data_IF_300116524706
#
_entry.id   IF_300116524706
#
_cell.length_a   1.000
_cell.length_b   1.000
_cell.length_c   1.000
_cell.angle_alpha   90.00
_cell.angle_beta   90.00
_cell.angle_gamma   90.00
#
_symmetry.space_group_name_H-M   'P 1'
#
loop_
_entity.id
_entity.type
_entity.pdbx_description
1 polymer ?
#
# COMPACT_ATOMS: atom_id res chain seq x y z
N UNK A 1 12.05 -25.02 -11.28
CA UNK A 1 13.11 -24.11 -10.86
C UNK A 1 13.13 -25.22 -9.21
N UNK A 2 13.66 -25.30 -8.28
CA UNK A 2 13.75 -25.74 -6.98
C UNK A 2 13.51 -24.47 -6.31
N UNK A 3 12.19 -24.43 -5.53
CA UNK A 3 11.91 -23.43 -4.58
C UNK A 3 11.12 -23.55 -3.32
N UNK A 4 10.85 -22.93 -2.14
CA UNK A 4 10.85 -22.97 -0.86
C UNK A 4 9.80 -21.96 -0.63
N UNK A 5 8.55 -22.53 -0.15
CA UNK A 5 7.14 -21.69 0.02
C UNK A 5 7.93 -20.95 1.29
N UNK A 6 8.31 -19.16 1.03
CA UNK A 6 8.19 -18.89 2.44
C UNK A 6 7.33 -17.70 3.60
N UNK A 7 6.44 -17.86 2.12
CA UNK A 7 4.82 -16.85 2.87
C UNK A 7 4.06 -16.96 1.99
N UNK A 8 2.60 -17.22 2.30
CA UNK A 8 1.35 -17.48 1.70
C UNK A 8 0.10 -16.64 2.21
N UNK A 9 0.62 -15.44 1.41
CA UNK A 9 -0.59 -14.52 2.02
C UNK A 9 -2.16 -14.35 1.21
N UNK A 10 -2.58 -13.16 0.99
CA UNK A 10 -4.01 -12.86 0.85
C UNK A 10 -4.36 -13.21 -1.51
N UNK A 11 -3.19 -11.78 -1.21
CA UNK A 11 -2.88 -11.58 -2.32
C UNK A 11 -1.67 -11.88 -3.30
N UNK A 12 -0.45 -12.94 -2.51
CA UNK A 12 0.58 -13.53 -3.15
C UNK A 12 1.25 -14.24 -2.41
N UNK A 13 1.70 -15.36 -3.11
CA UNK A 13 2.40 -16.25 -2.62
C UNK A 13 4.68 -15.90 -2.68
N UNK A 14 4.94 -16.16 -1.30
CA UNK A 14 6.45 -15.99 -1.77
C UNK A 14 7.10 -17.15 -1.48
N UNK A 15 8.08 -16.80 -2.40
CA UNK A 15 9.25 -18.50 -2.85
C UNK A 15 10.40 -17.95 -2.75
N UNK A 16 11.32 -18.72 -2.12
CA UNK A 16 13.10 -18.33 -1.86
C UNK A 16 13.36 -19.45 -3.15
N UNK A 17 13.97 -18.91 -4.05
CA UNK A 17 14.43 -19.29 -5.40
C UNK A 17 15.80 -20.14 -4.63
N UNK A 18 15.75 -20.99 -5.00
CA UNK A 18 17.39 -22.53 -4.41
C UNK A 18 18.43 -22.21 -5.58
N UNK A 19 17.95 -22.35 -6.61
CA UNK A 19 18.71 -22.68 -7.82
C UNK A 19 18.01 -21.92 -9.14
N UNK A 20 19.42 -21.84 -9.98
CA UNK A 20 19.46 -21.07 -11.23
C UNK A 20 20.06 -19.34 -11.25
N UNK A 21 19.58 -18.48 -12.08
CA UNK A 21 19.88 -17.54 -11.72
C UNK A 21 19.53 -16.28 -10.64
N UNK A 22 18.49 -16.82 -10.41
CA UNK A 22 17.94 -16.05 -8.81
C UNK A 22 17.98 -16.34 -8.12
N UNK A 23 18.90 -17.68 -7.81
CA UNK A 23 19.26 -18.07 -6.78
C UNK A 23 19.44 -16.87 -4.98
N UNK A 24 18.97 -17.86 -4.28
CA UNK A 24 18.80 -16.22 -3.21
C UNK A 24 17.87 -14.77 -3.18
N UNK A 25 17.53 -15.45 -4.39
CA UNK A 25 16.49 -14.38 -4.36
C UNK A 25 14.65 -14.34 -3.70
N UNK A 26 14.22 -14.01 -3.87
CA UNK A 26 12.18 -14.11 -3.46
C UNK A 26 11.48 -14.37 -5.24
N UNK A 27 10.79 -15.02 -4.94
CA UNK A 27 10.01 -15.20 -6.26
C UNK A 27 8.32 -14.60 -5.81
N UNK A 28 7.61 -13.14 -5.93
CA UNK A 28 6.29 -13.12 -5.88
C UNK A 28 5.71 -13.84 -6.86
N UNK A 29 4.22 -14.54 -6.29
CA UNK A 29 3.52 -14.86 -7.26
C UNK A 29 2.42 -14.41 -6.71
N UNK A 30 1.79 -13.42 -7.65
CA UNK A 30 0.87 -12.32 -7.52
C UNK A 30 -0.94 -13.80 -7.97
N UNK A 31 -1.67 -13.71 -7.02
CA UNK A 31 -3.08 -14.42 -7.25
C UNK A 31 -3.79 -13.73 -7.48
N UNK A 32 -4.90 -14.65 -8.13
CA UNK A 32 -6.14 -14.36 -9.31
C UNK A 32 -7.06 -13.84 -7.61
N UNK A 33 -7.04 -14.80 -6.29
CA UNK A 33 -7.63 -14.33 -4.62
C UNK A 33 -8.18 -13.04 -4.85
N UNK A 34 -9.11 -13.26 -4.41
CA UNK A 34 -10.19 -11.62 -4.26
C UNK A 34 -10.87 -11.70 -2.83
N UNK A 35 -10.70 -10.55 -2.02
CA UNK A 35 -10.62 -10.54 -0.75
C UNK A 35 -12.68 -9.62 -0.92
N UNK A 36 -13.25 -9.95 0.06
CA UNK A 36 -14.91 -9.05 0.18
C UNK A 36 -15.60 -10.54 1.77
N UNK A 37 -16.79 -9.99 0.81
CA UNK A 37 -17.89 -10.91 2.24
C UNK A 37 -18.41 -11.44 1.44
N UNK A 38 -19.67 -12.52 1.81
CA UNK A 38 -20.92 -13.38 1.73
C UNK A 38 -22.05 -12.43 1.76
N UNK A 39 -22.91 -11.87 0.66
CA UNK A 39 -23.98 -11.33 0.62
C UNK A 39 -25.31 -12.06 -0.04
N UNK A 40 -26.07 -12.49 0.70
CA UNK A 40 -27.04 -13.47 -0.01
C UNK A 40 -26.26 -15.00 -0.45
N UNK A 41 -25.22 -15.26 0.07
CA UNK A 41 -24.68 -16.44 -0.45
C UNK A 41 -24.11 -15.75 -1.68
N UNK A 42 -24.08 -14.88 -2.07
CA UNK A 42 -22.87 -14.47 -3.36
C UNK A 42 -21.51 -13.70 -2.97
N UNK A 43 -20.66 -14.21 -3.18
CA UNK A 43 -19.02 -13.16 -2.91
C UNK A 43 -19.37 -11.80 -3.62
N UNK A 44 -19.13 -10.60 -2.48
CA UNK A 44 -19.00 -9.68 -2.77
C UNK A 44 -17.51 -9.13 -2.69
N UNK A 45 -16.71 -8.99 -3.73
CA UNK A 45 -15.27 -8.60 -3.75
C UNK A 45 -15.46 -7.01 -3.62
N UNK A 46 -14.37 -6.93 -2.26
CA UNK A 46 -14.28 -5.71 -1.96
C UNK A 46 -12.60 -5.73 -1.02
N UNK A 47 -11.70 -4.94 -1.38
CA UNK A 47 -9.92 -4.87 -1.67
C UNK A 47 -10.55 -4.77 0.21
N UNK A 48 -11.27 -3.69 0.62
CA UNK A 48 -11.32 -3.56 1.99
C UNK A 48 -11.08 -4.87 3.54
N UNK A 49 -11.82 -5.60 2.78
CA UNK A 49 -11.51 -7.12 3.46
C UNK A 49 -10.51 -8.01 3.83
N UNK A 50 -10.83 -8.52 4.78
CA UNK A 50 -9.37 -9.66 4.98
C UNK A 50 -9.54 -11.06 4.76
N UNK A 51 -10.73 -11.13 4.08
CA UNK A 51 -11.09 -12.89 3.75
C UNK A 51 -11.55 -13.46 2.38
N UNK A 52 -10.50 -13.87 2.07
CA UNK A 52 -10.63 -14.31 0.51
C UNK A 52 -11.76 -15.10 0.12
N UNK A 53 -12.64 -14.81 -0.62
CA UNK A 53 -14.30 -14.88 -0.86
C UNK A 53 -14.23 -15.71 -2.26
N UNK A 54 -13.53 -15.32 -2.86
CA UNK A 54 -13.34 -16.22 -4.84
C UNK A 54 -12.42 -15.92 -5.37
N UNK A 55 -12.03 -15.75 -6.40
CA UNK A 55 -11.29 -15.66 -7.72
C UNK A 55 -11.95 -14.78 -8.71
N UNK A 56 -10.69 -13.53 -9.41
CA UNK A 56 -10.94 -12.86 -10.36
C UNK A 56 -10.10 -12.90 -11.40
N UNK A 57 -10.37 -13.98 -12.27
CA UNK A 57 -9.41 -14.35 -13.52
C UNK A 57 -8.77 -13.08 -13.82
N UNK A 58 -6.96 -13.05 -13.79
CA UNK A 58 -6.06 -12.20 -14.42
C UNK A 58 -5.83 -11.29 -13.35
N UNK A 59 -6.69 -11.29 -12.25
CA UNK A 59 -6.28 -10.17 -11.42
C UNK A 59 -4.94 -9.86 -10.66
N UNK A 60 -4.37 -11.56 -10.58
CA UNK A 60 -2.59 -11.23 -9.79
C UNK A 60 -1.85 -10.47 -11.28
N UNK A 61 -2.16 -11.28 -12.58
CA UNK A 61 -1.11 -10.82 -13.57
C UNK A 61 -0.96 -9.19 -13.85
N UNK A 62 -2.46 -8.58 -13.69
CA UNK A 62 -3.00 -7.43 -13.79
C UNK A 62 -1.91 -6.45 -12.87
N UNK A 63 -1.98 -7.20 -11.22
CA UNK A 63 -1.48 -6.43 -10.30
C UNK A 63 0.37 -6.48 -10.62
N UNK A 64 0.47 -7.75 -10.73
CA UNK A 64 1.94 -7.85 -11.30
C UNK A 64 2.20 -6.36 -12.19
N UNK A 65 1.64 -6.64 -13.47
CA UNK A 65 1.85 -5.65 -14.68
C UNK A 65 1.87 -4.28 -13.97
N UNK A 66 1.31 -3.94 -12.96
CA UNK A 66 1.11 -2.61 -12.65
C UNK A 66 2.21 -2.07 -11.66
N UNK A 67 2.48 -3.23 -10.94
CA UNK A 67 3.43 -3.11 -10.09
C UNK A 67 5.00 -2.85 -10.63
N UNK A 68 5.09 -3.80 -11.65
CA UNK A 68 6.26 -3.41 -12.85
C UNK A 68 6.43 -2.35 -13.00
N UNK A 69 4.95 -1.61 -13.75
CA UNK A 69 5.19 -0.45 -14.22
C UNK A 69 5.87 0.76 -13.23
N UNK A 70 5.64 0.79 -11.82
CA UNK A 70 5.99 1.75 -10.94
C UNK A 70 7.23 1.50 -10.53
N UNK A 71 7.81 0.16 -10.09
CA UNK A 71 8.87 -0.24 -9.96
C UNK A 71 9.98 0.07 -10.55
N UNK A 72 9.58 0.00 -12.21
CA UNK A 72 11.00 0.43 -13.26
C UNK A 72 10.37 1.83 -12.91
N UNK A 73 9.32 2.67 -12.86
CA UNK A 73 9.76 4.21 -12.72
C UNK A 73 10.12 4.71 -11.83
N UNK A 74 9.86 3.99 -10.14
CA UNK A 74 10.76 4.09 -8.91
C UNK A 74 12.32 4.11 -9.79
N UNK A 75 13.30 2.84 -9.63
CA UNK A 75 14.43 2.93 -10.69
C UNK A 75 14.85 3.93 -11.44
N UNK A 76 13.91 4.28 -12.27
CA UNK A 76 14.40 5.66 -13.22
C UNK A 76 14.75 6.33 -12.74
N UNK A 77 14.08 6.89 -11.13
CA UNK A 77 14.13 7.95 -10.21
C UNK A 77 15.20 7.70 -8.96
N UNK A 78 15.82 6.85 -9.67
CA UNK A 78 16.83 6.60 -8.24
C UNK A 78 16.18 5.63 -6.71
N UNK A 79 15.16 5.55 -6.60
CA UNK A 79 14.44 5.05 -5.52
C UNK A 79 14.78 3.85 -5.23
N UNK A 80 15.11 3.25 -4.02
CA UNK A 80 15.69 1.76 -3.92
C UNK A 80 14.24 1.15 -3.38
N UNK A 81 14.35 0.24 -4.20
CA UNK A 81 13.05 -0.93 -4.16
C UNK A 81 14.09 -2.09 -4.03
N UNK A 82 12.97 -3.16 -3.39
CA UNK A 82 13.65 -4.77 -4.03
C UNK A 82 13.05 -5.41 -5.07
N UNK A 83 12.59 -4.53 -5.57
CA UNK A 83 12.58 -5.28 -7.75
C UNK A 83 13.78 -5.52 -8.42
N UNK A 84 13.61 -6.54 -8.47
CA UNK A 84 14.58 -6.77 -9.68
C UNK A 84 14.41 -7.56 -11.31
N UNK A 85 13.13 -8.23 -11.39
CA UNK A 85 12.97 -8.45 -12.74
C UNK A 85 11.74 -8.62 -12.49
N UNK A 86 10.65 -8.70 -13.83
CA UNK A 86 9.63 -9.46 -13.92
C UNK A 86 9.71 -10.71 -15.11
N UNK A 87 9.51 -12.20 -14.66
CA UNK A 87 9.67 -13.05 -15.36
C UNK A 87 8.73 -13.94 -16.31
N UNK A 88 7.57 -13.15 -15.51
CA UNK A 88 6.03 -13.41 -16.42
C UNK A 88 5.15 -12.68 -15.87
N UNK A 89 3.53 -12.88 -16.71
CA UNK A 89 2.92 -11.91 -16.43
C UNK A 89 2.00 -12.14 -14.58
N UNK A 90 2.43 -12.81 -14.04
CA UNK A 90 2.25 -12.71 -12.49
C UNK A 90 3.06 -12.51 -11.70
N UNK A 91 4.30 -13.12 -11.92
CA UNK A 91 5.48 -13.52 -11.13
C UNK A 91 6.55 -12.32 -11.58
N UNK A 92 6.84 -11.53 -10.15
CA UNK A 92 8.38 -10.71 -10.10
C UNK A 92 9.13 -11.53 -8.94
N UNK A 93 10.50 -11.29 -9.61
CA UNK A 93 11.47 -11.40 -8.36
C UNK A 93 12.09 -10.15 -8.21
N UNK A 94 12.38 -10.40 -6.61
CA UNK A 94 12.74 -9.37 -5.92
C UNK A 94 14.21 -9.46 -4.64
N UNK A 95 14.83 -8.43 -4.21
CA UNK A 95 15.72 -9.07 -3.10
C UNK A 95 14.49 -9.21 -2.16
N UNK A 96 15.32 -10.35 -1.14
CA UNK A 96 14.84 -10.46 -0.21
C UNK A 96 15.23 -9.47 0.96
N UNK A 97 13.66 -9.65 1.55
CA UNK A 97 13.50 -8.16 2.57
C UNK A 97 12.88 -8.63 3.73
N UNK A 98 13.04 -7.86 4.93
CA UNK A 98 12.82 -8.28 6.16
C UNK A 98 11.66 -6.69 6.32
N UNK A 99 10.09 -7.53 6.57
CA UNK A 99 8.91 -6.10 7.16
C UNK A 99 9.57 -5.79 8.42
N UNK A 100 9.38 -4.58 8.39
CA UNK A 100 9.44 -3.53 9.79
C UNK A 100 8.64 -3.59 10.72
N UNK A 101 8.61 -5.37 11.49
CA UNK A 101 8.32 -5.85 12.64
C UNK A 101 9.06 -6.04 13.54
N UNK A 102 9.08 -5.86 14.64
CA UNK A 102 9.66 -6.28 16.21
C UNK A 102 9.01 -7.42 16.96
N UNK A 103 9.61 -8.51 17.54
CA UNK A 103 8.87 -9.42 18.39
C UNK A 103 8.01 -8.82 19.94
N UNK A 104 7.07 -9.57 20.34
CA UNK A 104 6.66 -9.33 21.46
C UNK A 104 7.73 -9.08 22.94
N UNK A 105 7.99 -8.12 23.57
CA UNK A 105 9.09 -7.47 24.24
C UNK A 105 8.72 -8.50 25.71
N UNK A 106 7.79 -8.91 25.82
CA UNK A 106 7.22 -9.88 27.14
C UNK A 106 6.19 -10.52 26.69
N UNK A 107 6.41 -11.93 25.95
CA UNK A 107 5.38 -12.88 25.41
C UNK A 107 4.70 -13.59 26.59
N UNK A 108 5.13 -13.38 27.80
CA UNK A 108 5.18 -14.63 29.01
C UNK A 108 3.60 -13.64 29.75
N UNK A 109 3.57 -12.09 28.89
CA UNK A 109 1.97 -11.78 29.52
C UNK A 109 0.82 -11.79 28.47
N UNK A 110 -0.34 -12.25 29.36
CA UNK A 110 -1.34 -12.53 28.37
C UNK A 110 -2.09 -11.11 27.48
N UNK A 111 -1.73 -11.42 26.12
CA UNK A 111 -2.08 -9.89 25.50
C UNK A 111 -0.98 -9.86 24.23
N UNK A 112 0.01 -10.05 24.73
CA UNK A 112 1.47 -9.65 24.32
C UNK A 112 1.23 -10.47 22.96
N UNK A 113 2.04 -9.18 21.61
CA UNK A 113 2.20 -9.77 20.57
C UNK A 113 2.93 -8.91 19.96
N UNK A 114 3.50 -9.84 18.86
CA UNK A 114 4.34 -8.93 17.85
C UNK A 114 3.65 -8.17 16.78
N UNK A 115 4.89 -7.07 16.79
CA UNK A 115 4.35 -6.07 15.21
C UNK A 115 5.22 -6.52 14.18
N UNK A 116 4.17 -7.25 13.69
CA UNK A 116 4.38 -7.82 12.18
C UNK A 116 4.91 -7.27 11.20
N UNK A 117 3.82 -5.88 10.70
CA UNK A 117 5.28 -5.35 9.87
C UNK A 117 4.02 -3.62 9.97
N UNK A 118 4.53 -3.00 9.14
CA UNK A 118 4.23 -1.31 9.15
C UNK A 118 3.84 -0.62 7.80
N UNK A 119 2.69 -0.06 7.38
CA UNK A 119 2.75 -0.08 6.59
C UNK A 119 2.29 2.10 6.29
N UNK A 120 3.28 2.38 5.41
CA UNK A 120 2.88 4.18 5.74
C UNK A 120 1.93 4.48 4.63
N UNK A 121 0.92 5.04 5.29
CA UNK A 121 -0.28 6.05 3.90
C UNK A 121 0.40 7.35 4.26
N UNK A 122 0.87 7.71 2.55
CA UNK A 122 0.80 9.27 2.64
C UNK A 122 -1.03 9.90 1.58
N UNK A 123 -0.65 10.76 2.18
CA UNK A 123 -2.06 11.78 1.74
C UNK A 123 -1.93 13.15 1.56
N UNK A 124 -2.72 13.30 0.02
CA UNK A 124 -2.27 14.26 -0.64
C UNK A 124 -3.67 15.17 -0.08
N UNK A 125 -4.95 14.44 0.12
CA UNK A 125 -6.39 14.67 0.67
C UNK A 125 -6.85 14.66 1.77
N UNK A 126 -7.62 15.02 2.86
CA UNK A 126 -8.42 14.87 3.93
C UNK A 126 -9.51 13.66 3.48
N UNK A 127 -9.32 12.33 3.31
CA UNK A 127 -10.37 11.15 2.98
C UNK A 127 -10.28 10.16 3.83
N UNK A 128 -11.20 9.14 3.68
CA UNK A 128 -10.96 7.78 3.70
C UNK A 128 -10.80 7.64 5.93
N UNK A 129 -9.51 7.23 6.53
CA UNK A 129 -9.70 7.11 7.49
C UNK A 129 -9.05 8.19 8.43
N UNK A 130 -8.42 9.39 7.44
CA UNK A 130 -8.13 9.99 7.89
C UNK A 130 -9.50 11.29 8.26
N UNK A 131 -10.10 11.31 7.33
CA UNK A 131 -11.73 12.20 7.56
C UNK A 131 -12.44 11.63 8.81
N UNK A 132 -12.56 10.28 8.56
CA UNK A 132 -13.25 9.60 9.45
C UNK A 132 -12.65 10.17 11.02
N UNK A 133 -11.22 10.39 11.10
CA UNK A 133 -10.68 10.46 12.76
C UNK A 133 -10.13 11.73 13.11
N UNK A 134 -10.68 13.25 12.25
CA UNK A 134 -10.66 14.14 12.00
C UNK A 134 -11.68 14.76 11.38
N UNK A 135 -12.83 14.70 11.95
CA UNK A 135 -14.16 15.16 10.88
C UNK A 135 -14.24 17.14 11.29
N UNK A 136 -13.58 17.15 12.17
CA UNK A 136 -13.23 18.66 11.97
C UNK A 136 -12.27 19.14 10.85
N UNK A 137 -11.99 18.86 10.27
CA UNK A 137 -11.33 18.51 9.16
C UNK A 137 -11.94 18.73 7.70
N UNK A 138 -12.27 19.87 6.47
CA UNK A 138 -12.72 19.73 5.46
C UNK A 138 -12.82 18.66 4.67
N UNK A 139 -14.30 17.81 4.36
CA UNK A 139 -13.25 16.49 3.58
C UNK A 139 -12.46 17.13 1.89
N UNK A 140 -11.81 16.13 1.57
CA UNK A 140 -11.09 16.46 0.43
C UNK A 140 -9.79 17.63 0.52
N UNK A 141 -9.76 18.21 1.43
CA UNK A 141 -8.56 19.19 1.34
C UNK A 141 -7.85 18.99 1.09
N UNK A 142 -6.77 20.40 0.58
CA UNK A 142 -5.37 19.18 0.73
C UNK A 142 -4.73 19.33 2.01
N UNK A 143 -4.26 18.39 2.41
CA UNK A 143 -2.92 18.18 3.95
C UNK A 143 -1.72 18.01 3.35
N UNK A 144 -1.04 18.36 2.11
CA UNK A 144 -0.04 18.46 1.86
C UNK A 144 0.68 16.82 2.46
N UNK A 145 0.90 16.17 1.81
CA UNK A 145 1.13 14.92 1.54
C UNK A 145 1.75 14.31 3.12
N UNK A 146 0.74 14.53 3.95
CA UNK A 146 0.96 13.97 5.21
C UNK A 146 1.46 12.27 5.03
N UNK A 147 2.30 12.22 6.07
CA UNK A 147 2.78 10.39 6.17
C UNK A 147 2.09 10.20 7.07
N UNK A 148 1.69 8.93 7.47
CA UNK A 148 0.98 8.26 8.84
C UNK A 148 1.75 6.74 8.58
N UNK A 149 2.19 5.86 9.85
CA UNK A 149 2.67 4.95 10.18
C UNK A 149 1.14 4.27 11.09
N UNK A 150 1.45 2.58 10.27
CA UNK A 150 0.22 2.17 10.93
C UNK A 150 0.73 0.84 10.81
N UNK A 151 0.37 0.04 12.22
CA UNK A 151 0.66 -1.64 12.49
C UNK A 151 -0.11 -2.49 11.28
N UNK A 152 0.16 -2.99 10.37
CA UNK A 152 -0.20 -4.22 10.10
C UNK A 152 -1.04 -5.70 10.83
N UNK A 153 -2.43 -5.86 10.87
CA UNK A 153 -2.59 -6.69 12.22
C UNK A 153 -4.31 -6.77 11.03
N UNK A 154 -5.28 -7.34 12.35
CA UNK A 154 -6.68 -7.81 12.05
C UNK A 154 -7.55 -6.26 12.30
N UNK A 155 -6.74 -5.61 13.18
CA UNK A 155 -7.35 -4.05 12.35
C UNK A 155 -5.54 -3.22 12.68
N UNK A 156 -6.00 -2.16 11.19
CA UNK A 156 -4.39 -1.65 11.21
C UNK A 156 -5.19 -0.04 12.42
N UNK A 157 -3.86 0.02 13.11
CA UNK A 157 -3.93 0.91 14.05
C UNK A 157 -2.74 1.96 13.73
N UNK A 158 -3.15 3.13 14.22
CA UNK A 158 -2.27 4.68 13.63
C UNK A 158 -1.23 4.58 15.05
N UNK A 159 0.12 4.34 14.48
CA UNK A 159 0.79 4.85 15.53
C UNK A 159 2.04 6.16 14.99
N UNK A 160 2.06 7.21 16.23
CA UNK A 160 2.88 7.82 16.42
C UNK A 160 4.26 7.07 15.73
N UNK A 161 5.10 8.95 15.21
CA UNK A 161 6.43 8.42 14.77
C UNK A 161 7.35 8.76 16.11
N UNK A 162 6.75 8.96 17.25
CA UNK A 162 7.25 9.00 18.49
C UNK A 162 7.11 7.49 19.45
N UNK A 163 5.97 7.24 19.19
CA UNK A 163 5.43 6.01 20.05
C UNK A 163 6.45 4.69 18.77
N UNK A 164 6.80 5.26 17.96
CA UNK A 164 7.23 4.34 16.84
C UNK A 164 8.92 4.16 17.60
N UNK A 165 9.24 5.36 17.55
CA UNK A 165 10.92 5.33 18.45
C UNK A 165 10.92 4.92 19.50
N UNK A 166 9.97 5.33 20.58
CA UNK A 166 9.95 4.94 22.11
C UNK A 166 9.41 3.60 22.07
N UNK A 167 9.08 2.34 21.36
CA UNK A 167 8.68 1.14 21.32
C UNK A 167 9.94 0.37 20.65
N UNK A 168 11.04 1.18 20.24
CA UNK A 168 12.09 0.50 19.40
C UNK A 168 12.06 -0.11 18.45
N UNK A 169 10.70 0.02 17.84
CA UNK A 169 10.33 -0.80 16.67
C UNK A 169 11.33 -0.25 15.53
N UNK A 170 11.70 1.26 15.22
CA UNK A 170 12.34 2.18 14.16
C UNK A 170 13.42 3.04 14.85
N UNK A 171 14.54 2.85 14.76
CA UNK A 171 15.19 4.54 15.75
C UNK A 171 14.71 5.35 14.69
N UNK A 172 14.88 7.20 15.35
CA UNK A 172 14.60 8.33 14.55
C UNK A 172 15.16 8.52 13.48
N UNK A 173 16.10 7.89 13.23
CA UNK A 173 16.87 8.04 12.04
C UNK A 173 16.32 7.39 10.44
N UNK A 174 15.81 6.11 11.18
CA UNK A 174 14.99 5.05 10.02
C UNK A 174 13.70 5.84 9.91
N UNK A 175 12.97 6.66 10.87
CA UNK A 175 12.12 7.37 10.88
C UNK A 175 11.75 8.19 9.52
N UNK A 176 12.78 8.89 10.19
CA UNK A 176 12.98 10.59 9.09
C UNK A 176 13.22 9.95 7.39
N UNK A 177 14.16 8.86 7.24
CA UNK A 177 14.57 8.63 6.31
C UNK A 177 13.56 7.71 5.27
N UNK A 178 12.35 6.96 6.46
CA UNK A 178 11.13 6.39 5.59
C UNK A 178 10.07 7.32 5.41
N UNK A 179 10.21 8.26 6.30
CA UNK A 179 9.02 9.36 5.59
C UNK A 179 9.61 10.59 4.39
N UNK A 180 10.91 10.54 4.31
CA UNK A 180 11.45 11.31 3.57
C UNK A 180 11.32 10.08 1.65
N UNK A 181 11.35 9.41 2.67
CA UNK A 181 11.12 8.07 0.93
C UNK A 181 9.69 7.78 0.64
N UNK A 182 9.04 7.87 1.78
CA UNK A 182 7.73 7.23 1.18
C UNK A 182 6.79 9.21 0.56
N UNK A 183 7.63 10.38 0.95
CA UNK A 183 7.44 11.73 -0.08
C UNK A 183 8.05 11.48 -0.99
N UNK A 184 8.78 11.29 -1.35
CA UNK A 184 9.89 11.02 -2.89
C UNK A 184 8.76 10.13 -3.82
N UNK A 185 8.36 8.63 -3.39
CA UNK A 185 7.58 7.99 -4.09
C UNK A 185 6.13 8.22 -4.51
N UNK A 186 5.62 8.60 -3.09
CA UNK A 186 4.60 9.37 -3.05
C UNK A 186 4.07 10.87 -4.41
N UNK A 187 5.27 11.46 -4.74
CA UNK A 187 5.52 12.39 -5.74
C UNK A 187 5.76 12.10 -6.99
N UNK A 188 6.17 10.86 -7.09
CA UNK A 188 6.59 10.20 -8.78
C UNK A 188 5.03 9.56 -8.98
N UNK A 189 4.13 8.77 -7.79
CA UNK A 189 2.99 8.39 -8.07
C UNK A 189 2.22 9.04 -8.52
N UNK A 190 2.21 10.36 -8.00
CA UNK A 190 1.08 11.28 -8.10
C UNK A 190 1.34 12.00 -9.47
N UNK A 191 2.84 12.22 -9.68
CA UNK A 191 2.93 12.93 -10.92
C UNK A 191 2.55 11.86 -11.97
N UNK A 192 2.70 10.88 -11.86
CA UNK A 192 2.74 10.05 -12.89
C UNK A 192 0.75 9.62 -13.19
N UNK A 193 0.24 9.65 -12.13
CA UNK A 193 -1.55 9.43 -12.07
C UNK A 193 -1.49 11.16 -13.26
N UNK A 194 -1.21 11.95 -12.47
CA UNK A 194 -1.53 13.58 -13.03
C UNK A 194 -1.30 13.61 -14.11
N UNK A 195 -0.10 13.27 -14.73
CA UNK A 195 -0.25 12.93 -16.65
C UNK A 195 -0.50 12.36 -17.24
N UNK A 196 -1.72 11.61 -16.67
CA UNK A 196 -2.92 10.32 -17.24
C UNK A 196 -4.30 11.44 -16.93
N UNK A 197 -4.59 12.55 -16.73
CA UNK A 197 -5.56 13.74 -16.13
C UNK A 197 -6.17 13.06 -15.12
N UNK A 198 -5.43 12.12 -14.03
CA UNK A 198 -5.98 11.39 -12.77
C UNK A 198 -5.47 12.31 -11.54
N UNK A 199 -6.10 12.08 -9.93
CA UNK A 199 -5.71 12.50 -8.67
C UNK A 199 -5.65 11.95 -8.17
N UNK A 200 -4.57 11.39 -7.17
CA UNK A 200 -4.01 10.89 -5.95
C UNK A 200 -4.50 11.53 -4.91
N UNK A 201 -5.64 10.87 -4.22
CA UNK A 201 -6.09 11.24 -3.06
C UNK A 201 -5.14 10.71 -2.11
N UNK A 202 -4.59 9.66 -2.07
CA UNK A 202 -3.75 8.84 -0.72
C UNK A 202 -3.65 7.52 -1.32
N UNK A 203 -2.43 6.82 -0.52
CA UNK A 203 -1.77 5.44 -1.23
C UNK A 203 -1.16 5.00 0.11
N UNK A 204 -0.60 3.67 0.07
CA UNK A 204 0.08 2.95 1.15
C UNK A 204 0.97 2.15 0.46
N UNK A 205 2.04 2.32 1.25
CA UNK A 205 3.26 1.60 0.72
C UNK A 205 3.88 0.88 1.68
N UNK A 206 4.40 -0.54 1.79
CA UNK A 206 5.04 -1.27 2.82
C UNK A 206 6.74 -1.00 2.33
N UNK A 207 7.53 -0.35 3.54
CA UNK A 207 8.94 -0.47 3.54
C UNK A 207 9.50 -1.32 4.46
N UNK A 208 10.55 -2.23 3.99
CA UNK A 208 11.26 -3.44 4.77
C UNK A 208 12.87 -3.18 4.46
N UNK A 209 13.23 -3.69 5.14
CA UNK A 209 15.12 -4.21 5.30
C UNK A 209 15.37 -5.19 4.68
N UNK A 210 16.47 -4.69 3.74
CA UNK A 210 17.24 -6.12 2.65
C UNK A 210 17.70 -7.28 3.69
N UNK A 211 17.31 -8.11 3.77
CA UNK A 211 18.01 -9.13 4.00
C UNK A 211 19.43 -9.32 4.85
N UNK A 212 19.99 -9.28 3.62
CA UNK A 212 21.66 -9.16 2.97
C UNK A 212 22.15 -7.74 3.00
N UNK A 213 23.43 -7.49 2.71
CA UNK A 213 24.01 -6.08 2.70
C UNK A 213 24.19 -5.36 4.10
N UNK A 214 24.01 -3.69 4.48
CA UNK A 214 23.58 -2.85 4.92
C UNK A 214 22.27 -2.60 5.83
N UNK A 215 21.19 -3.96 5.19
CA UNK A 215 19.89 -4.03 5.36
C UNK A 215 19.44 -2.48 5.79
N UNK A 216 19.57 -1.87 4.25
CA UNK A 216 18.61 -0.36 4.03
C UNK A 216 17.00 -0.59 3.82
N UNK A 217 16.86 0.46 4.54
CA UNK A 217 15.07 0.27 4.23
C UNK A 217 15.08 0.63 2.55
N UNK A 218 14.31 0.17 1.97
CA UNK A 218 13.86 0.48 0.26
C UNK A 218 12.16 0.10 0.79
N UNK A 219 11.63 0.23 -0.72
CA UNK A 219 9.86 -0.20 -1.07
C UNK A 219 9.69 -1.55 -1.11
N UNK A 220 9.47 -2.18 -0.27
CA UNK A 220 8.89 -4.04 -0.98
C UNK A 220 7.67 -4.01 -1.24
N UNK A 221 7.03 -4.77 -1.16
CA UNK A 221 5.49 -5.75 -1.56
C UNK A 221 5.08 -5.02 -3.35
N UNK A 222 3.98 -4.48 -3.12
CA UNK A 222 3.81 -3.53 -4.56
C UNK A 222 3.29 -2.29 -4.39
N UNK A 223 3.17 -1.85 -5.44
CA UNK A 223 2.40 -1.16 -6.08
C UNK A 223 1.29 -1.36 -7.05
N UNK A 224 0.06 -0.87 -6.42
CA UNK A 224 -1.82 -2.03 -6.95
C UNK A 224 -2.06 -0.70 -7.30
N UNK A 225 -3.51 -0.99 -8.00
CA UNK A 225 -4.53 -0.42 -7.66
C UNK A 225 -5.12 -0.55 -5.89
N UNK A 226 -4.97 -1.47 -5.76
CA UNK A 226 -5.38 -1.50 -4.40
C UNK A 226 -4.94 -0.77 -3.05
N UNK A 227 -3.85 -0.61 -3.52
CA UNK A 227 -3.42 0.44 -2.61
C UNK A 227 -2.82 1.86 -2.91
N UNK A 228 -3.68 2.47 -3.53
CA UNK A 228 -3.98 3.74 -3.93
C UNK A 228 -5.85 4.13 -4.32
N UNK A 229 -5.79 5.33 -3.78
CA UNK A 229 -7.24 6.00 -4.29
C UNK A 229 -6.87 6.88 -4.72
N UNK A 230 -7.17 6.61 -6.00
CA UNK A 230 -7.40 7.53 -7.21
C UNK A 230 -8.99 8.41 -7.99
N UNK A 231 -8.90 9.37 -7.98
CA UNK A 231 -10.13 9.63 -8.72
C UNK A 231 -10.27 10.50 -9.93
N UNK A 232 -11.39 10.70 -10.93
CA UNK A 232 -11.31 11.59 -12.17
C UNK A 232 -11.95 13.19 -12.04
N UNK A 233 -10.77 13.80 -12.36
CA UNK A 233 -11.62 15.43 -12.28
C UNK A 233 -10.47 15.48 -10.68
N UNK A 234 -9.71 17.28 -11.27
CA UNK A 234 -8.92 17.53 -10.15
C UNK A 234 -9.28 19.35 -10.42
N UNK A 235 -9.83 20.12 -10.12
CA UNK A 235 -9.43 21.34 -9.84
C UNK A 235 -9.05 21.68 -8.59
N UNK A 236 -7.48 22.28 -8.81
CA UNK A 236 -7.05 23.00 -7.27
C UNK A 236 -7.37 24.42 -7.67
N UNK A 237 -7.69 25.27 -6.41
CA UNK A 237 -7.45 26.28 -6.16
C UNK A 237 -6.04 26.48 -6.25
N UNK A 238 -5.65 27.70 -5.27
CA UNK A 238 -4.60 28.45 -5.19
C UNK A 238 -3.26 27.71 -3.80
N UNK A 239 -4.60 27.23 -3.42
CA UNK A 239 -4.23 26.41 -2.21
C UNK A 239 -3.86 25.13 -2.11
N UNK A 240 -3.96 24.45 -3.24
CA UNK A 240 -4.03 23.10 -3.62
C UNK A 240 -5.35 22.21 -3.46
N UNK A 241 -6.42 23.11 -2.95
CA UNK A 241 -7.53 22.94 -2.44
C UNK A 241 -8.36 22.01 -3.86
N UNK A 242 -8.98 20.73 -3.84
CA UNK A 242 -10.01 20.11 -4.67
C UNK A 242 -10.74 21.70 -4.92
N UNK A 243 -11.77 21.79 -5.53
CA UNK A 243 -12.77 22.93 -6.22
C UNK A 243 -14.03 21.72 -5.95
N UNK A 244 -13.93 21.48 -6.70
CA UNK A 244 -15.54 20.10 -7.31
C UNK A 244 -15.47 19.22 -6.38
N UNK A 245 -14.69 19.19 -5.14
CA UNK A 245 -15.08 18.15 -3.83
C UNK A 245 -16.24 17.87 -3.42
N UNK A 246 -17.41 19.18 -3.64
CA UNK A 246 -19.00 19.25 -3.32
C UNK A 246 -19.75 18.07 -3.98
N UNK A 247 -19.19 17.95 -5.28
CA UNK A 247 -19.91 16.88 -6.32
C UNK A 247 -19.98 15.53 -6.42
N UNK A 248 -17.92 15.45 -5.56
CA UNK A 248 -17.99 14.09 -5.75
C UNK A 248 -18.02 13.30 -4.23
N UNK A 249 -17.73 14.05 -3.46
CA UNK A 249 -17.47 13.47 -1.71
C UNK A 249 -18.71 13.33 -1.32
N UNK A 250 -18.89 12.34 -0.78
CA UNK A 250 -20.33 12.09 -0.18
C UNK A 250 -19.52 11.12 1.38
N UNK A 251 -20.66 12.23 2.54
CA UNK A 251 -20.07 11.62 3.92
C UNK A 251 -21.05 11.65 3.82
N UNK A 252 -21.17 10.16 5.56
CA UNK A 252 -22.74 10.07 6.33
C UNK A 252 -22.10 9.75 7.50
N UNK A 253 -23.45 9.53 8.53
CA UNK A 253 -23.27 10.07 9.95
C UNK A 253 -24.45 9.05 10.44
N UNK A 254 -24.17 7.54 10.90
CA UNK A 254 -24.99 6.78 11.53
C UNK A 254 -24.71 5.72 12.66
N UNK A 255 -25.59 5.99 13.49
CA UNK A 255 -25.12 4.85 14.70
C UNK A 255 -23.63 5.18 15.24
N UNK A 256 -23.34 6.02 15.33
CA UNK A 256 -21.72 6.87 15.59
C UNK A 256 -20.64 6.19 14.68
N UNK A 257 -20.95 5.62 13.90
CA UNK A 257 -20.17 5.04 12.05
C UNK A 257 -20.21 6.46 11.31
N UNK A 258 -19.01 7.69 11.09
CA UNK A 258 -18.57 8.03 9.94
C UNK A 258 -18.42 7.45 8.63
N UNK A 259 -18.69 7.98 7.57
CA UNK A 259 -18.00 7.16 6.15
C UNK A 259 -18.15 8.53 5.06
N UNK A 260 -17.00 8.40 4.47
CA UNK A 260 -16.75 9.46 3.52
C UNK A 260 -16.62 8.20 2.35
N UNK A 261 -16.82 8.49 0.63
CA UNK A 261 -16.96 7.92 -0.10
C UNK A 261 -16.73 8.99 -1.35
N UNK A 262 -15.78 8.51 -2.51
CA UNK A 262 -15.54 9.78 -3.42
C UNK A 262 -16.12 9.34 -4.97
N UNK A 263 -17.12 9.64 -5.33
CA UNK A 263 -18.08 9.24 -6.18
C UNK A 263 -17.18 8.79 -7.71
N UNK A 264 -16.36 10.01 -7.90
CA UNK A 264 -14.95 9.86 -8.90
C UNK A 264 -13.88 9.42 -8.97
N UNK A 265 -13.98 8.08 -7.78
CA UNK A 265 -12.67 7.19 -7.75
C UNK A 265 -13.03 6.26 -8.73
N UNK A 266 -11.98 5.70 -9.48
CA UNK A 266 -11.60 5.58 -10.71
C UNK A 266 -11.52 3.65 -9.46
N UNK A 267 -12.11 2.67 -10.77
CA UNK A 267 -12.01 1.44 -10.38
C UNK A 267 -10.60 0.75 -10.87
N UNK A 268 -10.43 -0.15 -10.12
CA UNK A 268 -9.10 -0.92 -10.28
C UNK A 268 -9.04 -1.77 -11.84
N UNK A 269 -10.37 -1.63 -12.49
CA UNK A 269 -10.06 -2.68 -13.63
C UNK A 269 -10.07 -1.42 -14.41
N UNK A 270 -10.16 0.11 -14.21
CA UNK A 270 -10.28 0.74 -15.46
C UNK A 270 -8.65 1.48 -15.43
N UNK A 271 -7.84 1.11 -14.71
CA UNK A 271 -6.41 1.63 -14.35
C UNK A 271 -5.66 0.94 -15.48
N UNK A 272 -6.38 -0.23 -16.18
CA UNK A 272 -5.73 -1.71 -16.97
C UNK A 272 -5.68 -0.12 -18.22
N UNK A 273 -6.71 -0.22 -19.05
CA UNK A 273 -6.55 0.80 -20.12
C UNK A 273 -5.93 2.14 -20.18
N UNK A 274 -5.47 2.73 -18.32
CA UNK A 274 -4.49 4.05 -18.45
C UNK A 274 -3.19 3.36 -18.25
N UNK A 275 -2.51 2.36 -18.13
CA UNK A 275 -1.17 1.89 -17.76
C UNK A 275 -0.55 0.91 -18.86
N UNK A 276 -1.71 0.25 -18.66
CA UNK A 276 -1.67 -1.24 -19.27
C UNK A 276 -1.72 -1.58 -20.93
#
# INVERSE_FOLDING_TARGET
MEEKLIYSGKSKNVYEITSGRYSGKYRLVFKDDATGYFENGKAVFDPGYDTVVGQIPGKGAIACRFATHFFKLLQEHGIPSHYIDTVSDNEMIVEPALPLGIPADSPEFPGSAPLQNLEFTWRNNATGSFWRRYPFVRPCRNIHKVVEAWTKGDTDILITFEALEETGAMTRAEIDYSVELVKKIAEIVTSEFGSKGLHVLDGKFELGRLKYGDRKIVIIDEISPDVVRVCRGYAPDKDGNCTIYKDCTVTNFAEGKRTIKNRNQVKAADFISVFL
#
